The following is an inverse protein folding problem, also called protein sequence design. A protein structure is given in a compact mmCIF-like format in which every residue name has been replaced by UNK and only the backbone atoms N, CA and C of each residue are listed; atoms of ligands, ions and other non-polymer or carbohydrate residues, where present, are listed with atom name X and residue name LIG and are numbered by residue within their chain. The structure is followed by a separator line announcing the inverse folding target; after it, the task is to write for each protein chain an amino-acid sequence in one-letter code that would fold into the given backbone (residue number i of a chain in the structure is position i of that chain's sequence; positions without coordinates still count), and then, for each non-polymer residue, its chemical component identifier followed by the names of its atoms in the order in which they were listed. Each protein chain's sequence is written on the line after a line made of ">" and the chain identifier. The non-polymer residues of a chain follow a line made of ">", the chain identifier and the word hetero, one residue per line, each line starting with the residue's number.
data_IF_015348122683
#
_entry.id   IF_015348122683
#
_cell.length_a   1.000
_cell.length_b   1.000
_cell.length_c   1.000
_cell.angle_alpha   90.00
_cell.angle_beta   90.00
_cell.angle_gamma   90.00
#
_symmetry.space_group_name_H-M   'P 1'
#
loop_
_entity.id
_entity.type
_entity.pdbx_description
1 polymer ?
#
# COMPACT_ATOMS: atom_id res chain seq x y z
N UNK A 1 64.97 31.25 -37.69
CA UNK A 1 64.99 30.32 -38.92
C UNK A 1 64.12 29.01 -38.62
N UNK A 2 63.23 28.55 -38.00
CA UNK A 2 62.02 28.81 -37.98
C UNK A 2 61.39 27.71 -38.82
N UNK A 3 60.62 26.81 -38.96
CA UNK A 3 59.69 26.24 -39.42
C UNK A 3 58.92 25.77 -38.86
N UNK A 4 57.79 26.54 -38.89
CA UNK A 4 56.46 26.10 -38.48
C UNK A 4 55.83 25.36 -39.97
N UNK A 5 55.09 24.17 -39.00
CA UNK A 5 53.80 23.61 -39.85
C UNK A 5 53.03 22.84 -39.09
N UNK A 6 51.79 23.66 -39.14
CA UNK A 6 50.90 23.39 -38.47
C UNK A 6 49.97 22.12 -38.73
N UNK A 7 49.09 21.83 -37.53
CA UNK A 7 48.55 20.22 -37.80
C UNK A 7 46.65 21.18 -37.14
N UNK A 8 45.95 21.43 -37.81
CA UNK A 8 44.55 21.72 -37.89
C UNK A 8 43.73 20.81 -36.93
N UNK A 9 43.01 21.30 -36.01
CA UNK A 9 42.28 21.25 -34.79
C UNK A 9 40.82 20.69 -36.02
N UNK A 10 40.51 19.63 -36.00
CA UNK A 10 39.09 18.64 -36.10
C UNK A 10 38.16 19.38 -34.89
N UNK A 11 36.97 19.71 -34.36
CA UNK A 11 36.04 19.92 -33.33
C UNK A 11 34.90 18.51 -33.76
N UNK A 12 34.75 17.85 -33.06
CA UNK A 12 34.13 16.94 -32.94
C UNK A 12 32.74 17.53 -32.43
N UNK A 13 31.35 17.61 -32.84
CA UNK A 13 30.12 18.03 -32.24
C UNK A 13 29.79 16.99 -30.68
N UNK A 14 29.13 18.02 -29.90
CA UNK A 14 28.78 17.51 -28.47
C UNK A 14 27.57 16.69 -28.87
N UNK A 15 27.65 15.05 -28.61
CA UNK A 15 26.89 14.38 -28.07
C UNK A 15 25.55 14.97 -27.12
N UNK A 16 24.41 15.00 -26.85
CA UNK A 16 23.03 14.85 -25.85
C UNK A 16 22.69 13.56 -25.49
N UNK A 17 24.02 13.79 -23.86
CA UNK A 17 23.45 12.74 -23.19
C UNK A 17 22.89 13.25 -22.06
N UNK A 18 22.02 13.03 -21.38
CA UNK A 18 21.29 13.67 -20.44
C UNK A 18 22.39 13.27 -18.90
N UNK A 19 22.94 14.05 -18.54
CA UNK A 19 24.26 14.21 -17.41
C UNK A 19 23.20 13.99 -16.40
N UNK A 20 22.48 12.46 -15.66
CA UNK A 20 22.34 12.59 -14.27
C UNK A 20 23.61 12.26 -13.45
N UNK A 21 24.01 13.48 -12.74
CA UNK A 21 25.21 13.44 -12.40
C UNK A 21 25.20 13.31 -10.82
N UNK A 22 25.37 11.64 -10.39
CA UNK A 22 26.09 11.54 -9.10
C UNK A 22 26.46 12.30 -8.34
N UNK A 23 26.21 13.83 -7.71
CA UNK A 23 26.31 14.59 -6.88
C UNK A 23 26.34 13.95 -5.59
N UNK A 24 27.63 13.40 -4.91
CA UNK A 24 27.02 13.04 -3.61
C UNK A 24 27.58 14.40 -2.87
N UNK A 25 26.46 15.27 -2.43
CA UNK A 25 26.87 16.82 -1.79
C UNK A 25 26.53 16.47 -0.45
N UNK A 26 27.41 15.91 0.53
CA UNK A 26 27.31 15.90 2.08
C UNK A 26 26.80 17.13 2.25
N UNK A 27 25.35 17.38 2.92
CA UNK A 27 24.65 18.76 3.69
C UNK A 27 25.00 18.73 4.70
N UNK A 28 25.77 19.92 5.20
CA UNK A 28 26.34 20.50 7.05
C UNK A 28 24.65 20.91 7.32
N UNK A 29 25.00 20.17 8.86
CA UNK A 29 23.42 20.55 9.86
C UNK A 29 23.66 21.72 9.90
N UNK A 30 22.53 22.40 9.66
CA UNK A 30 21.90 23.80 10.36
C UNK A 30 21.68 23.34 12.12
N UNK A 31 22.63 23.66 12.92
CA UNK A 31 22.45 24.48 14.29
C UNK A 31 21.74 25.73 14.75
N UNK A 32 20.83 25.65 15.95
CA UNK A 32 20.65 27.02 16.16
C UNK A 32 19.25 27.61 16.87
N UNK A 33 18.52 27.26 17.79
CA UNK A 33 17.41 27.69 18.35
C UNK A 33 16.78 28.95 17.97
N UNK A 34 15.65 28.68 17.93
CA UNK A 34 14.46 29.97 17.69
C UNK A 34 13.25 29.97 18.61
N UNK A 35 13.01 30.47 19.57
CA UNK A 35 12.57 30.60 20.61
C UNK A 35 10.76 31.04 20.24
N UNK A 36 9.81 30.14 19.79
CA UNK A 36 8.66 30.35 19.89
C UNK A 36 7.44 30.37 20.83
N UNK A 37 7.27 31.13 21.72
CA UNK A 37 6.46 31.64 22.67
C UNK A 37 5.22 31.07 22.19
N UNK A 38 4.38 30.88 23.13
CA UNK A 38 3.25 30.75 22.62
C UNK A 38 2.04 31.84 22.83
N UNK A 39 1.27 32.07 21.42
CA UNK A 39 0.13 33.12 21.62
C UNK A 39 -0.65 32.72 22.05
N UNK A 40 -1.30 33.80 23.33
CA UNK A 40 -2.85 33.44 24.26
C UNK A 40 -3.69 33.31 23.11
N UNK A 41 -5.18 32.40 23.59
CA UNK A 41 -6.45 32.42 22.93
C UNK A 41 -7.30 33.84 22.98
N UNK A 42 -8.23 33.89 21.94
CA UNK A 42 -8.70 34.77 21.84
C UNK A 42 -10.30 33.96 22.63
N UNK A 43 -11.49 34.55 22.57
CA UNK A 43 -12.66 34.57 23.32
C UNK A 43 -13.68 33.82 22.36
N UNK A 44 -14.00 32.81 22.98
CA UNK A 44 -15.20 32.16 22.59
C UNK A 44 -16.49 32.66 22.11
N UNK A 45 -17.09 32.32 20.85
CA UNK A 45 -18.46 33.24 21.07
C UNK A 45 -19.16 31.93 20.74
N UNK A 46 -20.29 31.62 21.80
CA UNK A 46 -21.48 31.09 21.92
C UNK A 46 -22.43 31.12 20.81
N UNK A 47 -22.46 30.97 19.80
CA UNK A 47 -23.65 30.95 18.86
C UNK A 47 -24.75 30.20 19.82
N UNK A 48 -26.20 31.55 20.45
CA UNK A 48 -27.05 30.66 20.69
C UNK A 48 -27.97 29.87 19.69
N UNK A 49 -28.57 28.56 20.27
CA UNK A 49 -29.19 28.11 18.63
C UNK A 49 -30.46 28.78 18.62
N UNK A 50 -31.24 28.23 18.02
CA UNK A 50 -33.26 28.12 17.85
C UNK A 50 -33.29 26.52 16.66
N UNK A 51 -34.52 26.47 17.30
CA UNK A 51 -35.96 25.73 16.82
C UNK A 51 -35.96 24.53 15.83
N UNK A 52 -35.62 23.86 17.03
CA UNK A 52 -36.48 22.40 16.31
C UNK A 52 -37.43 22.05 15.97
N UNK A 53 -37.84 22.41 14.65
CA UNK A 53 -39.04 22.53 14.28
C UNK A 53 -39.75 20.98 13.79
N UNK A 54 -40.11 19.94 14.43
CA UNK A 54 -40.75 18.98 13.71
C UNK A 54 -41.66 18.80 13.02
N UNK A 55 -41.65 18.99 11.69
CA UNK A 55 -42.72 18.22 11.24
C UNK A 55 -43.00 17.16 10.26
N UNK A 56 -43.78 16.10 10.84
CA UNK A 56 -44.62 15.14 10.32
C UNK A 56 -44.42 14.83 9.25
N UNK A 57 -43.99 13.72 9.17
CA UNK A 57 -44.83 12.52 7.80
C UNK A 57 -44.46 12.85 6.47
N UNK A 58 -43.76 11.99 6.08
CA UNK A 58 -43.61 12.21 4.89
C UNK A 58 -44.42 10.62 3.91
N UNK A 59 -45.80 10.51 3.95
CA UNK A 59 -46.65 9.50 3.82
C UNK A 59 -45.97 9.35 1.84
N UNK A 60 -45.45 9.14 1.39
CA UNK A 60 -45.28 8.79 -0.21
C UNK A 60 -46.77 8.52 -1.13
N UNK A 61 -46.93 9.27 -1.76
CA UNK A 61 -48.24 8.75 -2.67
C UNK A 61 -47.76 7.49 -3.45
N UNK A 62 -48.15 6.74 -3.52
CA UNK A 62 -48.29 5.99 -4.60
C UNK A 62 -49.52 6.42 -5.77
N UNK A 63 -48.46 7.35 -6.42
CA UNK A 63 -48.91 7.89 -7.85
C UNK A 63 -49.10 6.94 -9.24
N UNK A 64 -50.64 6.69 -9.50
CA UNK A 64 -50.52 5.54 -11.13
C UNK A 64 -49.78 6.30 -12.30
N UNK A 65 -48.62 6.01 -12.04
CA UNK A 65 -48.24 6.91 -13.09
C UNK A 65 -47.88 5.46 -14.09
N UNK A 66 -48.43 5.95 -14.81
CA UNK A 66 -48.79 5.20 -16.78
C UNK A 66 -46.98 5.00 -16.77
N UNK A 67 -46.63 3.55 -16.62
CA UNK A 67 -45.24 3.48 -17.55
C UNK A 67 -45.15 3.05 -18.80
N UNK A 68 -44.35 4.43 -19.80
CA UNK A 68 -43.98 4.24 -20.97
C UNK A 68 -43.98 3.53 -21.74
N UNK A 69 -44.31 2.86 -22.85
CA UNK A 69 -44.43 1.84 -23.82
C UNK A 69 -42.76 1.32 -23.68
N UNK A 70 -41.82 2.51 -24.15
CA UNK A 70 -40.50 1.36 -23.98
C UNK A 70 -39.94 0.98 -22.98
N UNK A 71 -40.81 1.88 -22.07
CA UNK A 71 -40.16 1.33 -20.28
C UNK A 71 -40.63 -0.37 -20.25
N UNK A 72 -41.68 -0.44 -20.65
CA UNK A 72 -41.91 -1.57 -20.31
C UNK A 72 -41.44 -2.79 -20.83
N UNK A 73 -41.18 -2.41 -22.32
CA UNK A 73 -40.25 -3.73 -23.15
C UNK A 73 -39.22 -3.59 -22.67
N UNK A 74 -38.30 -2.45 -21.99
CA UNK A 74 -36.69 -2.88 -21.53
C UNK A 74 -37.08 -3.56 -20.27
N UNK A 75 -38.21 -3.06 -19.67
CA UNK A 75 -38.47 -3.80 -18.01
C UNK A 75 -39.02 -5.22 -18.23
N UNK A 76 -39.67 -5.42 -19.25
CA UNK A 76 -39.78 -6.96 -19.76
C UNK A 76 -38.68 -7.89 -20.03
N UNK A 77 -37.72 -7.30 -20.60
CA UNK A 77 -36.17 -8.01 -20.93
C UNK A 77 -35.36 -7.48 -19.60
N UNK A 78 -35.34 -7.08 -18.60
CA UNK A 78 -35.03 -7.03 -17.22
C UNK A 78 -35.49 -7.83 -16.40
N UNK A 79 -36.73 -7.80 -16.36
CA UNK A 79 -37.52 -8.72 -15.33
C UNK A 79 -37.35 -10.16 -16.01
N UNK A 80 -37.18 -10.35 -17.08
CA UNK A 80 -36.79 -12.19 -17.38
C UNK A 80 -35.58 -12.75 -17.20
N UNK A 81 -34.67 -11.60 -17.39
CA UNK A 81 -33.04 -11.99 -17.21
C UNK A 81 -33.31 -12.01 -15.23
N UNK A 82 -33.87 -11.03 -14.56
CA UNK A 82 -33.71 -11.45 -13.21
C UNK A 82 -34.38 -12.22 -12.35
N UNK A 83 -36.14 -12.72 -12.96
CA UNK A 83 -36.72 -13.92 -12.64
C UNK A 83 -35.61 -15.33 -12.81
N UNK A 84 -34.77 -15.29 -13.71
CA UNK A 84 -33.99 -16.75 -13.91
C UNK A 84 -33.33 -16.90 -12.96
N UNK A 85 -32.64 -15.84 -12.55
CA UNK A 85 -31.83 -16.00 -11.30
C UNK A 85 -32.14 -15.35 -10.11
N UNK A 86 -33.48 -14.81 -9.59
CA UNK A 86 -34.02 -14.73 -8.32
C UNK A 86 -35.05 -15.67 -8.31
N UNK A 87 -35.28 -16.75 -7.71
CA UNK A 87 -36.49 -17.73 -7.65
C UNK A 87 -37.92 -16.46 -6.37
N UNK A 88 -37.36 -15.76 -5.51
CA UNK A 88 -38.00 -15.07 -4.55
C UNK A 88 -38.64 -14.17 -5.70
N UNK A 89 -38.37 -13.43 -6.58
CA UNK A 89 -38.54 -12.62 -7.91
C UNK A 89 -39.83 -13.36 -8.77
N UNK A 90 -39.50 -14.22 -8.40
CA UNK A 90 -40.34 -15.24 -9.87
C UNK A 90 -41.70 -15.62 -8.83
N UNK A 91 -41.04 -16.30 -7.46
CA UNK A 91 -42.53 -16.63 -6.77
C UNK A 91 -43.62 -15.11 -6.89
N UNK A 92 -43.23 -14.08 -6.35
CA UNK A 92 -43.87 -13.15 -6.53
C UNK A 92 -44.51 -12.45 -8.03
N UNK A 93 -44.04 -12.60 -8.94
CA UNK A 93 -44.47 -12.71 -10.23
C UNK A 93 -45.43 -13.48 -10.46
N UNK A 94 -45.22 -14.82 -10.15
CA UNK A 94 -46.36 -15.95 -10.38
C UNK A 94 -47.54 -15.37 -9.65
N UNK A 95 -47.41 -15.01 -8.28
CA UNK A 95 -48.77 -14.52 -7.37
C UNK A 95 -49.05 -13.84 -7.98
N UNK A 96 -49.05 -12.59 -8.65
CA UNK A 96 -49.37 -11.17 -9.29
C UNK A 96 -50.15 -12.04 -10.64
N UNK A 97 -49.42 -12.62 -10.93
CA UNK A 97 -50.33 -12.92 -12.26
C UNK A 97 -51.80 -14.07 -11.89
N UNK A 98 -51.10 -14.47 -10.93
CA UNK A 98 -53.00 -15.66 -10.60
C UNK A 98 -53.30 -14.72 -9.90
N UNK A 99 -53.00 -13.57 -10.07
CA UNK A 99 -54.03 -12.75 -9.06
C UNK A 99 -54.23 -12.95 -7.18
N UNK A 100 -53.47 -13.54 -6.59
CA UNK A 100 -52.81 -13.76 -5.73
C UNK A 100 -52.12 -12.54 -5.22
N UNK A 101 -53.07 -11.94 -4.72
CA UNK A 101 -52.41 -10.29 -4.05
C UNK A 101 -51.91 -11.15 -2.38
N UNK A 102 -50.43 -10.40 -2.50
CA UNK A 102 -49.36 -10.62 -1.52
C UNK A 102 -50.44 -10.53 0.01
N UNK A 103 -49.92 -12.10 0.21
CA UNK A 103 -51.06 -11.96 1.80
C UNK A 103 -50.37 -10.65 2.48
N UNK A 104 -51.25 -10.19 2.96
CA UNK A 104 -50.80 -9.45 4.15
C UNK A 104 -50.10 -10.22 4.92
N UNK A 105 -48.83 -9.72 5.36
CA UNK A 105 -48.00 -10.68 6.13
C UNK A 105 -48.96 -10.50 7.38
N UNK A 106 -48.50 -12.19 7.56
CA UNK A 106 -49.68 -11.90 8.97
C UNK A 106 -48.67 -11.19 10.16
N UNK A 107 -49.27 -9.65 10.66
CA UNK A 107 -48.53 -8.63 11.85
C UNK A 107 -48.09 -9.54 12.96
N UNK A 108 -46.75 -9.85 13.11
CA UNK A 108 -45.92 -10.61 13.99
C UNK A 108 -46.52 -10.21 15.62
N UNK A 109 -46.86 -10.96 16.00
CA UNK A 109 -47.60 -10.86 17.63
C UNK A 109 -46.02 -9.41 17.94
N UNK A 110 -46.55 -8.67 19.22
CA UNK A 110 -45.81 -7.90 20.19
C UNK A 110 -44.02 -8.37 19.85
N UNK A 111 -43.29 -7.66 19.85
CA UNK A 111 -41.75 -6.90 19.89
C UNK A 111 -41.20 -7.70 20.82
N UNK A 112 -40.73 -9.01 20.62
CA UNK A 112 -39.45 -9.55 21.80
C UNK A 112 -38.76 -8.58 21.73
N UNK A 113 -37.61 -8.58 22.61
CA UNK A 113 -36.59 -7.17 22.21
C UNK A 113 -35.62 -7.56 21.81
N UNK A 114 -34.99 -6.88 20.79
CA UNK A 114 -33.84 -7.19 19.22
C UNK A 114 -32.90 -8.35 19.86
N UNK A 115 -33.10 -9.52 19.27
CA UNK A 115 -31.36 -10.14 19.49
C UNK A 115 -30.89 -9.54 19.08
N UNK A 116 -29.68 -9.22 20.42
CA UNK A 116 -28.06 -8.15 20.05
C UNK A 116 -27.38 -8.47 18.87
N UNK A 117 -27.46 -7.74 18.28
CA UNK A 117 -26.98 -7.48 16.77
C UNK A 117 -25.61 -7.96 16.85
N UNK A 118 -25.44 -9.31 16.26
CA UNK A 118 -24.10 -10.01 16.03
C UNK A 118 -23.31 -9.18 15.40
N UNK A 119 -21.98 -8.91 16.13
CA UNK A 119 -21.59 -7.69 15.65
C UNK A 119 -20.89 -8.03 14.11
N UNK A 120 -21.51 -6.64 13.23
CA UNK A 120 -20.93 -6.84 12.07
C UNK A 120 -19.52 -7.13 11.94
N UNK A 121 -19.00 -7.92 10.79
CA UNK A 121 -17.76 -8.34 10.49
C UNK A 121 -17.12 -6.92 10.25
N UNK A 122 -15.79 -6.08 11.13
CA UNK A 122 -15.11 -4.78 11.35
C UNK A 122 -13.96 -4.85 9.79
N UNK A 123 -14.79 -3.94 8.62
CA UNK A 123 -14.36 -3.98 7.56
C UNK A 123 -13.03 -4.43 7.85
N UNK A 124 -11.84 -4.72 7.17
CA UNK A 124 -10.35 -5.15 6.70
C UNK A 124 -9.97 -3.67 7.77
N UNK A 125 -9.29 -3.40 8.86
CA UNK A 125 -8.17 -2.25 8.99
C UNK A 125 -7.22 -1.86 7.85
N UNK A 126 -7.83 -0.92 7.36
CA UNK A 126 -6.20 -0.70 6.55
C UNK A 126 -4.99 -0.71 6.65
N UNK A 127 -4.41 -1.47 6.46
CA UNK A 127 -2.91 -1.79 6.62
C UNK A 127 -2.01 -0.75 7.18
N UNK A 128 -1.46 -0.21 8.22
CA UNK A 128 -0.72 0.70 8.13
C UNK A 128 0.65 0.63 7.65
N UNK A 129 1.17 1.40 6.69
CA UNK A 129 2.27 1.11 5.63
C UNK A 129 3.19 2.16 5.73
N UNK A 130 2.77 2.98 7.04
CA UNK A 130 3.92 4.26 7.39
C UNK A 130 5.29 3.73 7.90
N UNK A 131 5.24 2.77 8.84
CA UNK A 131 6.97 2.22 8.73
C UNK A 131 7.31 1.46 7.56
N UNK A 132 6.73 1.03 6.53
CA UNK A 132 7.60 0.35 5.38
C UNK A 132 7.80 1.62 4.67
N UNK A 133 7.06 2.49 4.47
CA UNK A 133 7.65 3.69 3.67
C UNK A 133 8.76 4.40 4.11
N UNK A 134 8.20 4.70 5.72
CA UNK A 134 9.98 5.43 6.43
C UNK A 134 11.35 4.32 6.20
N UNK A 135 11.13 3.34 6.00
CA UNK A 135 11.94 2.06 5.51
C UNK A 135 12.71 2.34 4.34
N UNK A 136 12.01 2.32 3.40
CA UNK A 136 12.20 2.33 1.72
C UNK A 136 13.01 4.18 1.60
N UNK A 137 12.39 5.21 2.07
CA UNK A 137 12.77 6.47 2.35
C UNK A 137 13.77 6.48 3.17
N UNK A 138 14.62 5.99 4.26
CA UNK A 138 15.74 5.50 4.66
C UNK A 138 16.50 4.94 3.72
N UNK A 139 16.38 4.00 2.77
CA UNK A 139 17.30 3.36 1.89
C UNK A 139 17.31 4.25 0.88
N UNK A 140 16.48 5.31 0.58
CA UNK A 140 16.55 6.02 -0.72
C UNK A 140 17.53 6.89 0.19
N UNK A 141 17.91 7.45 1.03
CA UNK A 141 18.09 8.81 1.71
C UNK A 141 19.60 8.09 1.50
N UNK A 142 20.41 6.93 2.18
CA UNK A 142 21.83 5.97 2.03
C UNK A 142 22.22 5.51 1.21
N UNK A 143 21.12 4.97 0.53
CA UNK A 143 21.85 4.30 -0.66
C UNK A 143 21.83 4.55 -1.93
N UNK A 144 20.69 5.38 -2.60
CA UNK A 144 20.07 5.94 -3.61
C UNK A 144 19.01 4.85 -4.25
N UNK A 145 18.62 3.54 -3.59
CA UNK A 145 18.02 2.44 -4.20
C UNK A 145 17.03 2.45 -5.04
N UNK A 146 16.34 3.53 -5.18
CA UNK A 146 14.82 3.55 -6.08
C UNK A 146 15.46 4.14 -7.19
N UNK A 147 16.32 4.75 -7.30
CA UNK A 147 16.76 5.48 -8.11
C UNK A 147 17.59 4.62 -8.87
N UNK A 148 18.57 3.94 -8.12
CA UNK A 148 18.94 2.23 -8.85
C UNK A 148 18.21 1.88 -9.50
N UNK A 149 17.08 1.26 -9.35
CA UNK A 149 16.02 0.64 -9.23
C UNK A 149 15.67 0.94 -10.50
N UNK A 150 15.05 2.41 -10.42
CA UNK A 150 14.05 2.87 -11.74
C UNK A 150 15.03 3.19 -12.92
N UNK A 151 16.73 2.97 -12.75
CA UNK A 151 17.77 3.17 -13.88
C UNK A 151 17.44 2.15 -14.92
N UNK A 152 17.30 2.58 -16.43
CA UNK A 152 18.15 1.59 -17.49
C UNK A 152 19.05 1.54 -17.15
N UNK A 153 19.36 0.42 -16.94
CA UNK A 153 21.21 -0.18 -16.91
C UNK A 153 21.40 -1.14 -17.97
N UNK A 154 20.37 -0.81 -18.86
CA UNK A 154 21.17 -1.86 -20.77
C UNK A 154 21.49 -1.48 -20.71
N UNK A 155 22.57 0.05 -21.42
CA UNK A 155 23.08 0.27 -21.83
C UNK A 155 24.66 0.37 -21.37
N UNK A 156 24.66 0.53 -19.88
CA UNK A 156 26.10 0.44 -19.36
C UNK A 156 26.86 -0.46 -19.29
N UNK A 157 28.11 -0.49 -19.17
CA UNK A 157 28.93 -1.73 -18.57
C UNK A 157 29.08 -2.73 -17.66
N UNK A 158 29.47 -3.76 -17.59
CA UNK A 158 29.42 -4.53 -16.30
C UNK A 158 30.40 -3.57 -15.14
N UNK A 159 31.48 -3.13 -15.81
CA UNK A 159 32.41 -2.10 -14.52
C UNK A 159 31.48 -0.99 -14.38
N UNK A 160 30.74 -0.45 -15.24
CA UNK A 160 30.02 0.79 -14.16
C UNK A 160 29.18 0.52 -13.65
N UNK A 161 28.34 -0.70 -13.74
CA UNK A 161 27.13 -1.01 -13.08
C UNK A 161 27.42 -1.95 -11.77
N UNK A 162 28.70 -2.81 -11.41
CA UNK A 162 29.50 -2.81 -10.26
C UNK A 162 29.59 -2.18 -9.68
N UNK A 163 30.73 -0.92 -10.52
CA UNK A 163 31.09 0.27 -9.75
C UNK A 163 29.79 0.65 -8.87
N UNK A 164 28.39 1.47 -9.53
CA UNK A 164 27.70 1.75 -8.62
C UNK A 164 26.80 0.76 -7.77
N UNK A 165 26.84 -0.14 -8.11
CA UNK A 165 26.14 -1.12 -7.52
C UNK A 165 26.68 -1.53 -6.08
N UNK A 166 27.93 -1.19 -6.08
CA UNK A 166 28.57 -1.49 -4.62
C UNK A 166 28.58 -0.27 -3.87
N UNK A 167 28.71 1.04 -4.19
CA UNK A 167 27.98 1.98 -3.78
C UNK A 167 26.32 1.94 -3.01
N UNK A 168 25.82 1.67 -3.85
CA UNK A 168 24.15 1.15 -3.30
C UNK A 168 24.56 0.09 -2.34
N UNK A 169 24.73 -0.61 -2.38
CA UNK A 169 24.94 -1.84 -1.92
C UNK A 169 25.67 -1.13 -0.05
N UNK A 170 26.60 -0.90 -0.34
CA UNK A 170 27.12 0.07 1.01
C UNK A 170 26.50 0.69 1.44
N UNK A 171 25.62 1.65 1.39
CA UNK A 171 24.85 2.76 1.49
C UNK A 171 23.35 1.50 1.99
N UNK A 172 22.60 1.29 2.19
CA UNK A 172 21.63 0.00 1.97
C UNK A 172 22.27 -0.76 3.09
N UNK A 173 23.55 -1.46 3.11
CA UNK A 173 24.02 -1.82 4.38
C UNK A 173 24.03 -1.68 5.71
N UNK A 174 24.39 -0.24 5.28
CA UNK A 174 24.40 1.15 6.62
C UNK A 174 23.52 1.35 7.17
N UNK A 175 22.32 1.72 6.21
CA UNK A 175 21.20 1.92 6.68
C UNK A 175 20.35 0.73 7.70
N UNK A 176 20.24 -0.42 7.00
CA UNK A 176 20.03 -1.85 7.41
C UNK A 176 20.36 -1.68 8.96
N UNK A 177 22.11 -1.79 8.72
CA UNK A 177 22.58 -2.19 9.97
C UNK A 177 22.05 -1.21 11.27
N UNK A 178 22.28 0.30 10.72
CA UNK A 178 21.55 1.37 11.85
C UNK A 178 20.39 0.99 12.26
N UNK A 179 19.11 0.24 11.57
CA UNK A 179 17.66 0.68 12.00
C UNK A 179 17.40 -0.59 12.08
N UNK A 180 18.20 -2.03 11.92
CA UNK A 180 17.47 -3.70 12.19
C UNK A 180 18.55 -4.14 12.73
N UNK A 181 17.71 -5.03 13.73
CA UNK A 181 18.99 -6.17 14.06
C UNK A 181 18.39 -7.31 13.62
N UNK A 182 19.42 -7.71 12.33
CA UNK A 182 19.27 -8.97 11.53
C UNK A 182 20.10 -10.09 12.34
N UNK A 183 19.51 -11.12 12.73
CA UNK A 183 19.85 -12.41 13.02
C UNK A 183 19.49 -13.34 11.87
N UNK A 184 20.50 -14.73 12.01
CA UNK A 184 19.98 -15.88 10.93
C UNK A 184 18.64 -16.67 11.70
N UNK A 185 17.96 -17.04 11.19
CA UNK A 185 16.80 -18.29 11.60
C UNK A 185 17.36 -19.41 11.79
N UNK A 186 18.64 -20.02 11.33
CA UNK A 186 19.03 -21.39 11.59
C UNK A 186 20.50 -20.96 12.19
N UNK A 187 21.28 -21.23 13.18
CA UNK A 187 22.31 -20.96 13.69
C UNK A 187 23.06 -21.63 12.43
N UNK A 188 22.92 -23.09 12.62
CA UNK A 188 23.76 -23.88 11.76
C UNK A 188 24.73 -23.69 10.28
N UNK A 189 25.49 -24.15 10.17
CA UNK A 189 26.21 -23.81 8.28
C UNK A 189 25.48 -23.82 7.35
N UNK A 190 25.62 -23.39 6.14
CA UNK A 190 25.22 -23.45 5.23
C UNK A 190 25.88 -24.92 4.49
N UNK A 191 25.10 -25.54 3.96
CA UNK A 191 25.80 -26.99 3.51
C UNK A 191 25.47 -28.13 4.63
N UNK A 192 25.14 -27.84 5.95
CA UNK A 192 25.30 -29.01 7.15
C UNK A 192 23.61 -29.88 6.94
N UNK A 193 23.97 -31.07 6.74
CA UNK A 193 22.88 -31.65 7.20
C UNK A 193 22.63 -31.85 8.50
N UNK A 194 20.69 -31.35 8.23
CA UNK A 194 20.12 -30.65 9.60
C UNK A 194 18.84 -31.84 9.64
N UNK A 195 18.41 -32.36 10.95
CA UNK A 195 17.18 -33.14 11.24
C UNK A 195 16.59 -32.19 12.06
N UNK A 196 14.73 -31.98 11.36
CA UNK A 196 13.99 -31.22 11.85
C UNK A 196 12.97 -31.69 11.73
N UNK A 197 12.52 -32.29 13.29
CA UNK A 197 11.74 -32.65 13.98
C UNK A 197 10.27 -32.30 13.63
N UNK A 198 10.23 -30.91 13.58
CA UNK A 198 8.53 -29.96 12.83
C UNK A 198 8.97 -28.93 11.43
N UNK A 199 8.52 -28.74 10.40
CA UNK A 199 8.68 -27.83 10.03
C UNK A 199 7.77 -26.88 10.08
N UNK A 200 8.63 -25.37 10.55
CA UNK A 200 7.31 -24.43 11.09
C UNK A 200 7.34 -23.15 9.80
N UNK A 201 6.56 -23.08 9.10
CA UNK A 201 5.85 -22.58 7.53
C UNK A 201 6.85 -21.20 7.39
N UNK A 202 6.48 -20.71 8.61
CA UNK A 202 6.79 -19.38 8.86
C UNK A 202 8.49 -18.89 8.66
N UNK A 203 9.02 -20.27 8.76
CA UNK A 203 10.48 -20.26 9.54
C UNK A 203 11.75 -20.77 8.53
N UNK A 204 10.96 -21.90 7.97
CA UNK A 204 11.64 -23.06 7.17
C UNK A 204 10.71 -23.26 6.05
N UNK A 205 11.45 -23.48 5.06
CA UNK A 205 10.67 -23.91 3.59
C UNK A 205 11.60 -25.03 3.15
N UNK A 206 10.64 -25.95 3.44
CA UNK A 206 11.05 -27.38 2.76
C UNK A 206 10.62 -27.49 0.96
N UNK A 207 12.19 -27.85 0.50
CA UNK A 207 12.33 -28.34 -0.46
C UNK A 207 13.22 -29.22 -1.28
N UNK A 208 12.33 -29.93 -2.49
CA UNK A 208 12.53 -31.29 -2.97
C UNK A 208 11.22 -32.16 -2.70
N UNK A 209 11.65 -33.36 -2.59
CA UNK A 209 10.43 -34.57 -1.94
C UNK A 209 10.16 -34.59 -0.75
N UNK A 210 9.48 -34.05 -0.63
CA UNK A 210 8.62 -33.83 1.12
C UNK A 210 7.56 -34.56 1.69
N UNK A 211 7.74 -35.99 1.48
CA UNK A 211 6.90 -37.09 1.78
C UNK A 211 7.09 -37.37 3.21
N UNK A 212 5.62 -37.09 4.56
CA UNK A 212 5.28 -38.01 5.13
C UNK A 212 5.37 -36.59 6.40
N UNK A 213 4.83 -37.16 7.56
CA UNK A 213 5.20 -36.19 8.82
C UNK A 213 6.07 -36.86 9.68
N UNK A 214 7.30 -36.44 9.44
CA UNK A 214 8.68 -36.89 10.60
C UNK A 214 9.43 -35.97 10.60
N UNK A 215 10.61 -35.94 11.24
CA UNK A 215 11.71 -35.25 11.19
C UNK A 215 12.32 -35.42 9.80
N UNK A 216 12.16 -34.42 9.22
CA UNK A 216 12.61 -33.75 7.82
C UNK A 216 14.64 -33.80 8.05
N UNK A 217 15.45 -34.94 7.47
CA UNK A 217 17.16 -34.78 7.54
C UNK A 217 16.78 -34.16 5.77
N UNK A 218 17.74 -33.06 6.03
CA UNK A 218 18.09 -32.28 4.92
C UNK A 218 19.09 -31.75 5.00
N UNK A 219 19.58 -30.60 3.58
CA UNK A 219 20.97 -29.61 3.98
C UNK A 219 20.76 -28.36 3.95
N UNK A 220 20.74 -27.42 5.04
CA UNK A 220 20.55 -26.52 4.82
C UNK A 220 21.47 -25.62 4.13
N UNK A 221 20.54 -25.04 3.12
CA UNK A 221 20.65 -24.23 1.77
C UNK A 221 20.92 -22.82 1.88
N UNK A 222 20.25 -22.28 3.30
CA UNK A 222 20.25 -20.93 3.78
C UNK A 222 19.65 -20.75 4.88
N UNK A 223 20.30 -19.92 5.93
CA UNK A 223 20.29 -19.42 7.29
C UNK A 223 18.89 -19.17 7.29
N UNK A 224 18.80 -18.07 6.29
CA UNK A 224 17.20 -17.09 6.59
C UNK A 224 17.83 -16.01 7.38
N UNK A 225 17.12 -15.20 6.94
CA UNK A 225 17.67 -13.90 7.96
C UNK A 225 15.56 -13.51 8.82
N UNK A 226 16.11 -13.33 10.58
CA UNK A 226 14.94 -12.63 10.92
C UNK A 226 15.38 -10.99 11.63
N UNK A 227 14.65 -10.51 11.92
CA UNK A 227 14.61 -9.24 12.46
C UNK A 227 13.95 -9.30 13.59
N UNK A 228 15.07 -8.92 14.60
CA UNK A 228 15.05 -9.30 16.16
C UNK A 228 14.60 -8.15 16.59
N UNK A 229 14.89 -6.49 16.60
CA UNK A 229 14.72 -5.17 16.62
C UNK A 229 14.24 -4.84 15.25
N UNK A 230 13.36 -3.72 14.93
CA UNK A 230 13.39 -2.85 14.14
C UNK A 230 13.86 -1.33 15.03
N UNK A 231 13.83 0.00 14.99
CA UNK A 231 14.40 1.25 15.71
C UNK A 231 14.46 2.17 14.51
N UNK A 232 12.84 2.62 14.10
CA UNK A 232 12.53 3.71 13.01
C UNK A 232 12.64 4.62 13.78
N UNK A 233 13.29 5.97 13.17
CA UNK A 233 13.22 7.71 13.44
C UNK A 233 11.95 7.60 13.37
N UNK A 234 11.33 8.40 14.61
CA UNK A 234 9.87 9.32 14.97
C UNK A 234 9.76 10.24 13.25
N UNK A 235 8.47 10.01 12.99
CA UNK A 235 7.74 10.80 11.78
C UNK A 235 7.52 12.35 12.44
N UNK A 236 8.10 13.19 11.95
CA UNK A 236 7.94 14.67 12.37
C UNK A 236 6.97 14.91 12.21
N UNK A 237 6.13 15.85 12.98
CA UNK A 237 4.33 16.59 12.45
C UNK A 237 4.22 17.05 11.08
N UNK A 238 3.73 16.82 10.15
CA UNK A 238 3.45 17.54 8.91
C UNK A 238 4.45 17.07 7.85
N UNK A 239 4.98 16.27 8.00
CA UNK A 239 5.85 15.04 7.22
C UNK A 239 5.22 14.27 6.36
N UNK A 240 4.92 14.11 5.18
CA UNK A 240 4.25 13.46 3.92
C UNK A 240 4.71 12.12 4.00
N UNK A 241 4.60 10.85 4.36
CA UNK A 241 5.26 9.54 4.29
C UNK A 241 5.07 8.82 3.17
N UNK A 242 4.32 9.17 2.12
CA UNK A 242 4.22 9.07 1.13
C UNK A 242 5.81 9.60 0.22
N UNK A 243 5.97 11.02 0.59
CA UNK A 243 6.89 11.51 0.06
C UNK A 243 8.57 10.74 0.56
N UNK A 244 9.11 10.34 -0.56
CA UNK A 244 10.13 9.01 0.32
C UNK A 244 12.03 9.81 0.07
N UNK A 245 11.65 10.58 -1.41
CA UNK A 245 12.47 11.78 -1.36
C UNK A 245 12.35 13.08 -1.71
N UNK A 246 12.72 13.96 -1.95
CA UNK A 246 12.13 15.43 -1.84
C UNK A 246 12.61 15.85 -3.67
N UNK A 247 12.07 16.60 -4.19
CA UNK A 247 12.64 17.21 -5.42
C UNK A 247 13.55 18.28 -4.97
N UNK A 248 14.80 18.48 -5.59
CA UNK A 248 15.70 19.00 -5.29
C UNK A 248 16.14 20.47 -6.56
N UNK A 249 15.59 22.07 -6.32
CA UNK A 249 15.34 22.60 -7.47
C UNK A 249 16.51 23.83 -7.21
N UNK A 250 17.72 24.26 -7.96
CA UNK A 250 18.74 25.03 -8.48
C UNK A 250 17.96 26.43 -8.89
N UNK A 251 18.54 27.71 -8.08
CA UNK A 251 18.02 28.48 -9.06
C UNK A 251 18.78 29.82 -9.30
#
# INVERSE_FOLDING_TARGET
>A
MDTLLCHGSVALPPRPGAHFRWVFTALPKPGGGGNFGPRPPGPRECRKGNDFKAKAGYTSPVSDAEIPFFSRIWLSWLVAFRVLFDGALAARVVGAIEGREPAALPQAPASEPPPKRAPEPEAPKERDTTAALQLLALMQREGRLIDFLEEDVASFSDADIGAAARVVHEGCRKALREHCTLAPVRAEDEGAVITIEEAKPAQIKLTGNVEGKGPYKGTLKHKGWRCEELRLPVAVAGHDAHVLAQAELEL
#
